data_IF_046148560175
#
_entry.id   IF_046148560175
#
_cell.length_a   1.000
_cell.length_b   1.000
_cell.length_c   1.000
_cell.angle_alpha   90.00
_cell.angle_beta   90.00
_cell.angle_gamma   90.00
#
_symmetry.space_group_name_H-M   'P 1'
#
loop_
_entity.id
_entity.type
_entity.pdbx_description
1 polymer ?
#
# COMPACT_ATOMS: atom_id res chain seq x y z
N UNK A 1 4.51 -15.69 8.40
CA UNK A 1 4.11 -14.62 8.40
C UNK A 1 2.63 -14.42 8.17
N UNK A 2 2.26 -13.96 8.87
CA UNK A 2 0.51 -14.29 9.06
C UNK A 2 0.26 -12.12 8.53
N UNK A 3 -0.52 -11.40 8.25
CA UNK A 3 -0.58 -10.19 8.25
C UNK A 3 -2.22 -10.08 8.26
N UNK A 4 -2.76 -9.51 8.97
CA UNK A 4 -4.27 -8.90 9.84
C UNK A 4 -4.82 -7.72 9.64
N UNK A 5 -5.29 -7.38 9.09
CA UNK A 5 -6.20 -6.26 9.15
C UNK A 5 -6.73 -5.22 10.88
N UNK A 6 -6.20 -4.19 10.79
CA UNK A 6 -6.70 -3.37 12.10
C UNK A 6 -7.30 -1.98 12.31
N UNK A 7 -8.08 -1.90 11.17
CA UNK A 7 -8.29 -0.18 11.06
C UNK A 7 -9.12 0.68 12.12
N UNK A 8 -9.72 -0.34 12.62
CA UNK A 8 -10.83 0.14 13.44
C UNK A 8 -10.78 -0.36 14.91
N UNK A 9 -11.57 0.64 15.92
CA UNK A 9 -11.56 -0.05 17.06
C UNK A 9 -12.62 0.07 18.38
N UNK A 10 -13.95 -0.23 17.34
CA UNK A 10 -15.27 -0.81 17.71
C UNK A 10 -16.19 -1.16 16.36
N UNK A 11 -17.22 -1.33 17.00
CA UNK A 11 -18.39 -1.87 15.81
C UNK A 11 -18.43 -0.98 14.60
N UNK A 12 -18.67 0.30 15.28
CA UNK A 12 -19.16 1.50 14.44
C UNK A 12 -17.82 1.93 13.09
N UNK A 13 -16.86 1.94 13.97
CA UNK A 13 -15.68 2.55 13.20
C UNK A 13 -15.32 1.33 12.54
N UNK A 14 -15.26 -0.19 12.39
CA UNK A 14 -15.15 -1.03 11.77
C UNK A 14 -16.57 -1.41 10.58
N UNK A 15 -17.79 -0.88 10.34
CA UNK A 15 -19.02 -0.95 9.66
C UNK A 15 -18.36 0.53 9.05
N UNK A 16 -18.16 1.51 9.65
CA UNK A 16 -17.95 2.58 9.14
C UNK A 16 -16.48 2.49 7.60
N UNK A 17 -15.54 1.55 8.20
CA UNK A 17 -14.39 1.69 7.36
C UNK A 17 -14.04 0.43 6.71
N UNK A 18 -15.04 -0.59 6.39
CA UNK A 18 -15.33 -2.37 6.49
C UNK A 18 -15.93 -2.66 5.41
N UNK A 19 -17.20 -2.05 5.69
CA UNK A 19 -18.78 -2.40 5.47
C UNK A 19 -18.67 -4.32 5.34
N UNK A 20 -18.50 -4.33 6.56
CA UNK A 20 -18.55 -5.69 6.65
C UNK A 20 -20.15 -6.94 6.71
N UNK A 21 -20.41 -7.78 6.08
CA UNK A 21 -21.55 -8.55 6.39
C UNK A 21 -22.18 -8.31 7.71
N UNK A 22 -23.64 -8.32 8.02
CA UNK A 22 -23.75 -7.45 9.33
C UNK A 22 -23.84 -8.84 10.00
N UNK A 23 -23.70 -9.60 9.89
CA UNK A 23 -23.60 -11.12 10.91
C UNK A 23 -22.28 -10.39 11.29
N UNK A 24 -21.32 -9.94 11.18
CA UNK A 24 -20.04 -10.13 11.53
C UNK A 24 -19.82 -8.73 12.49
N UNK A 25 -19.11 -9.22 13.99
CA UNK A 25 -18.83 -8.17 15.11
C UNK A 25 -17.71 -8.02 14.58
N UNK A 26 -17.13 -6.71 15.39
CA UNK A 26 -15.56 -6.43 15.64
C UNK A 26 -15.28 -7.12 16.70
N UNK A 27 -15.83 -7.52 17.85
CA UNK A 27 -15.57 -8.28 19.03
C UNK A 27 -14.97 -9.68 18.65
N UNK A 28 -15.94 -10.43 17.59
CA UNK A 28 -15.32 -11.74 17.34
C UNK A 28 -14.22 -11.19 16.61
N UNK A 29 -13.59 -10.29 15.22
CA UNK A 29 -12.38 -10.24 14.96
C UNK A 29 -11.68 -10.58 15.66
N UNK A 30 -11.83 -9.12 16.61
CA UNK A 30 -10.34 -9.08 17.64
C UNK A 30 -10.47 -10.49 18.56
N UNK A 31 -11.23 -11.05 19.01
CA UNK A 31 -10.94 -12.00 19.79
C UNK A 31 -10.59 -13.74 18.71
N UNK A 32 -10.73 -13.94 17.43
CA UNK A 32 -10.02 -14.36 16.70
C UNK A 32 -8.95 -14.31 16.40
N UNK A 33 -8.36 -12.39 16.32
CA UNK A 33 -6.61 -12.31 16.43
C UNK A 33 -6.04 -13.00 17.85
N UNK A 34 -6.70 -12.67 18.70
CA UNK A 34 -6.17 -12.86 19.97
C UNK A 34 -6.30 -14.60 20.00
N UNK A 35 -6.76 -15.30 19.76
CA UNK A 35 -6.93 -16.87 19.38
C UNK A 35 -5.63 -17.14 18.23
N UNK A 36 -5.90 -16.60 17.43
CA UNK A 36 -4.28 -16.56 16.28
C UNK A 36 -3.44 -16.31 16.76
N UNK A 37 -2.91 -15.21 17.60
CA UNK A 37 -1.68 -15.25 18.54
C UNK A 37 -0.95 -16.09 19.11
N UNK A 38 -2.13 -16.69 20.08
CA UNK A 38 -2.07 -17.89 21.18
C UNK A 38 -1.75 -18.86 20.12
N UNK A 39 -2.04 -19.51 19.29
CA UNK A 39 -1.38 -20.61 17.98
C UNK A 39 -0.75 -20.66 17.02
N UNK A 40 -0.40 -19.66 16.60
CA UNK A 40 0.55 -18.97 15.59
C UNK A 40 2.13 -18.68 16.05
N UNK A 41 2.95 -19.57 15.76
CA UNK A 41 4.04 -19.19 16.17
C UNK A 41 5.30 -18.35 15.19
N UNK A 42 4.67 -18.02 14.20
CA UNK A 42 5.28 -17.20 13.33
C UNK A 42 5.10 -15.32 13.29
N UNK A 43 5.90 -14.36 12.87
CA UNK A 43 5.56 -13.25 13.02
C UNK A 43 4.11 -13.11 12.13
N UNK A 44 3.37 -11.98 13.28
CA UNK A 44 2.01 -11.29 13.19
C UNK A 44 2.65 -9.84 12.72
N UNK A 45 1.69 -9.26 11.75
CA UNK A 45 1.52 -7.62 11.44
C UNK A 45 0.72 -7.71 11.24
N UNK A 46 0.19 -6.27 12.08
CA UNK A 46 -0.80 -5.63 11.97
C UNK A 46 -0.82 -4.71 10.77
N UNK A 47 -1.77 -4.25 9.53
CA UNK A 47 -2.14 -3.42 8.60
C UNK A 47 -3.08 -3.11 9.30
N UNK A 48 -2.69 -1.21 9.26
CA UNK A 48 -3.82 -0.26 9.57
C UNK A 48 -3.64 0.70 8.51
N UNK A 49 -4.68 0.88 7.57
CA UNK A 49 -5.36 1.56 6.63
C UNK A 49 -5.53 3.05 7.48
N UNK A 50 -5.32 4.15 7.15
CA UNK A 50 -5.80 5.42 7.84
C UNK A 50 -6.55 6.13 6.53
N UNK A 51 -7.69 6.52 7.18
CA UNK A 51 -8.61 7.36 5.78
C UNK A 51 -8.97 8.66 6.69
N UNK A 52 -8.92 9.58 6.12
CA UNK A 52 -8.81 11.14 6.40
C UNK A 52 -10.33 11.32 7.20
N UNK A 53 -11.01 11.87 8.17
CA UNK A 53 -12.10 12.32 8.48
C UNK A 53 -12.55 11.24 9.12
N UNK A 54 -11.91 9.16 9.37
CA UNK A 54 -12.57 8.27 9.04
C UNK A 54 -12.02 7.82 10.64
N UNK A 55 -10.52 8.14 10.77
CA UNK A 55 -9.87 7.08 11.79
C UNK A 55 -8.46 7.94 11.92
N UNK A 56 -8.59 8.86 11.55
CA UNK A 56 -6.91 9.78 11.49
C UNK A 56 -7.36 11.17 12.51
N UNK A 57 -8.03 10.76 13.59
CA UNK A 57 -8.18 11.53 14.65
C UNK A 57 -6.55 11.18 15.75
N UNK A 58 -5.83 11.61 16.37
CA UNK A 58 -5.27 11.37 17.40
C UNK A 58 -5.85 10.48 18.28
N UNK A 59 -6.95 10.61 18.71
CA UNK A 59 -7.59 10.02 19.64
C UNK A 59 -8.29 8.71 19.56
N UNK A 60 -8.43 8.44 18.54
CA UNK A 60 -9.07 7.17 17.53
C UNK A 60 -7.66 6.39 17.12
N UNK A 61 -6.59 6.77 16.53
CA UNK A 61 -5.42 5.97 16.40
C UNK A 61 -4.82 5.70 17.75
N UNK A 62 -5.19 6.22 19.15
CA UNK A 62 -4.80 6.13 20.20
C UNK A 62 -5.77 4.53 20.72
N UNK A 63 -6.54 4.40 20.36
CA UNK A 63 -7.30 3.31 20.56
C UNK A 63 -6.98 2.24 19.50
N UNK A 64 -6.70 2.34 18.03
CA UNK A 64 -5.99 1.33 17.69
C UNK A 64 -5.08 0.61 17.72
N UNK A 65 -4.23 1.55 18.67
CA UNK A 65 -2.46 1.16 19.10
C UNK A 65 -2.83 0.75 20.21
N UNK A 66 -3.60 0.85 21.13
CA UNK A 66 -4.16 0.02 21.86
C UNK A 66 -4.43 -1.30 21.93
N UNK A 67 -5.52 -1.87 21.02
CA UNK A 67 -5.62 -2.74 20.78
C UNK A 67 -5.20 -3.83 20.29
N UNK A 68 -4.00 -3.16 19.01
CA UNK A 68 -3.13 -3.34 18.31
C UNK A 68 -1.95 -4.20 18.97
N UNK A 69 -1.65 -3.98 20.57
CA UNK A 69 -0.60 -3.57 21.35
C UNK A 69 -1.18 -5.02 21.94
N UNK A 70 -2.32 -5.01 22.30
CA UNK A 70 -3.03 -5.98 22.92
C UNK A 70 -2.71 -7.27 22.19
N UNK A 71 -2.56 -7.41 20.78
CA UNK A 71 -2.61 -8.65 20.18
C UNK A 71 -1.03 -8.77 19.60
N UNK A 72 0.08 -8.22 20.74
CA UNK A 72 1.34 -7.98 20.54
C UNK A 72 2.12 -8.54 18.91
N UNK A 73 1.53 -7.79 18.43
CA UNK A 73 1.95 -7.38 16.69
C UNK A 73 3.62 -7.76 16.83
N UNK A 74 3.99 -8.30 15.72
CA UNK A 74 5.62 -8.20 15.40
C UNK A 74 6.16 -6.81 14.85
N UNK A 75 5.07 -6.41 14.16
CA UNK A 75 5.30 -5.67 13.39
C UNK A 75 3.65 -4.67 12.60
N UNK A 76 3.77 -3.07 12.49
CA UNK A 76 2.95 -2.63 12.41
C UNK A 76 3.17 -1.56 11.13
N UNK A 77 2.08 -1.74 10.35
CA UNK A 77 2.16 -1.10 8.52
C UNK A 77 1.07 0.27 8.90
N UNK A 78 1.43 0.77 8.16
CA UNK A 78 0.39 2.30 8.22
C UNK A 78 0.63 2.07 6.47
N UNK A 79 -0.88 2.17 6.25
CA UNK A 79 -1.35 3.03 4.90
C UNK A 79 -2.13 3.58 4.86
N UNK A 80 -2.47 4.61 3.61
CA UNK A 80 -3.78 5.25 3.25
C UNK A 80 -3.73 4.59 1.97
N UNK A 81 -4.92 6.17 1.43
CA UNK A 81 -5.40 5.83 -0.12
C UNK A 81 -4.21 6.42 -1.46
N UNK A 82 -3.22 5.58 -1.57
CA UNK A 82 -1.98 6.36 -2.56
C UNK A 82 -2.17 5.78 -3.98
N UNK A 83 -3.97 5.21 -4.03
CA UNK A 83 -4.36 4.85 -5.64
C UNK A 83 -5.48 5.93 -5.51
N UNK A 84 -6.45 6.22 -7.07
CA UNK A 84 -7.22 6.69 -7.00
C UNK A 84 -8.57 5.45 -6.26
N UNK A 85 -9.17 6.07 -4.82
CA UNK A 85 -9.95 5.49 -4.15
C UNK A 85 -11.61 5.17 -5.07
N UNK A 86 -12.22 3.89 -4.53
CA UNK A 86 -13.40 3.50 -5.29
C UNK A 86 -14.40 4.43 -4.70
N UNK A 87 -14.21 5.16 -3.69
CA UNK A 87 -14.87 6.58 -3.34
C UNK A 87 -15.03 7.73 -3.38
N UNK A 88 -15.47 8.29 -3.93
CA UNK A 88 -15.46 9.64 -4.36
C UNK A 88 -15.16 10.60 -2.85
N UNK A 89 -13.86 11.37 -3.02
CA UNK A 89 -13.30 12.55 -1.63
C UNK A 89 -12.49 11.71 -1.15
N UNK A 90 -12.10 10.13 -1.11
CA UNK A 90 -11.14 9.66 -0.22
C UNK A 90 -9.59 10.31 -0.47
N UNK A 91 -8.97 11.33 0.19
CA UNK A 91 -7.51 11.53 -0.23
C UNK A 91 -6.19 10.96 0.74
N UNK A 92 -5.47 10.79 -0.12
CA UNK A 92 -4.24 10.32 1.11
C UNK A 92 -3.98 11.50 1.92
N UNK A 93 -3.68 10.69 3.37
CA UNK A 93 -2.83 11.70 3.94
C UNK A 93 -1.36 11.84 3.52
N UNK A 94 -0.76 12.47 3.81
CA UNK A 94 0.69 13.19 3.79
C UNK A 94 1.55 12.31 4.56
N UNK A 95 2.75 11.92 4.27
CA UNK A 95 3.54 11.11 4.71
C UNK A 95 3.87 11.75 5.96
N UNK A 96 4.11 12.60 6.31
CA UNK A 96 4.63 13.44 7.34
C UNK A 96 3.43 12.87 8.96
N UNK A 97 2.00 12.98 8.63
CA UNK A 97 1.07 12.95 8.76
C UNK A 97 1.02 11.31 10.02
N UNK A 98 1.03 10.62 8.74
CA UNK A 98 0.77 9.23 8.78
C UNK A 98 2.33 9.14 9.31
N UNK A 99 3.34 9.36 9.49
CA UNK A 99 4.49 9.26 10.56
C UNK A 99 3.85 9.37 11.64
N UNK A 100 3.47 10.33 11.95
CA UNK A 100 3.23 11.43 13.26
C UNK A 100 2.14 10.32 14.42
N UNK A 101 1.02 9.71 13.64
CA UNK A 101 0.71 8.36 13.92
C UNK A 101 0.70 7.31 13.74
N UNK A 102 2.03 7.02 13.27
CA UNK A 102 2.39 5.70 13.31
C UNK A 102 3.27 5.56 15.02
N UNK A 103 3.81 6.54 15.01
CA UNK A 103 4.14 6.81 16.68
C UNK A 103 3.60 6.61 17.81
N UNK A 104 2.13 6.71 17.47
CA UNK A 104 1.26 6.14 18.24
C UNK A 104 1.35 4.35 19.25
N UNK A 105 2.10 3.64 18.29
CA UNK A 105 1.80 2.31 17.86
C UNK A 105 2.96 1.96 18.66
N UNK A 106 3.39 0.34 19.34
CA UNK A 106 3.87 -0.30 19.70
C UNK A 106 3.99 -1.71 19.38
N UNK A 107 5.05 -2.23 18.48
CA UNK A 107 6.03 -1.46 18.08
C UNK A 107 5.46 0.01 17.10
N UNK A 108 6.43 0.74 17.01
CA UNK A 108 6.03 2.03 16.12
C UNK A 108 5.88 1.44 14.79
N UNK A 109 4.39 2.38 13.89
CA UNK A 109 4.42 1.81 13.09
C UNK A 109 4.69 2.34 11.94
N UNK A 110 5.44 1.08 10.56
CA UNK A 110 5.84 1.67 9.44
C UNK A 110 5.22 2.21 8.36
N UNK A 111 5.38 3.16 7.86
CA UNK A 111 4.76 4.21 7.16
C UNK A 111 5.23 3.10 5.74
N UNK A 112 3.97 2.35 4.85
CA UNK A 112 3.88 1.84 3.62
C UNK A 112 3.52 2.78 2.44
N UNK A 113 2.63 3.91 2.79
CA UNK A 113 2.29 4.64 1.39
C UNK A 113 3.02 5.06 0.88
N UNK A 114 3.02 4.28 -0.70
CA UNK A 114 3.90 4.29 -1.86
C UNK A 114 5.20 3.80 -1.70
N UNK A 115 5.46 3.51 -0.50
CA UNK A 115 6.33 1.90 -0.75
C UNK A 115 6.11 0.63 -0.82
N UNK A 116 6.51 0.58 -2.10
CA UNK A 116 6.38 -0.86 -2.22
C UNK A 116 7.97 -1.21 -3.09
N UNK A 117 8.98 0.13 -2.62
CA UNK A 117 10.05 -0.22 -2.35
C UNK A 117 10.88 1.08 -1.41
N UNK A 118 11.75 0.44 -0.30
CA UNK A 118 12.47 1.69 0.17
C UNK A 118 13.29 2.23 -0.25
N UNK A 119 13.27 3.46 0.09
CA UNK A 119 14.68 4.58 0.20
C UNK A 119 14.92 5.03 -1.57
N UNK A 120 14.36 4.83 -2.45
CA UNK A 120 14.68 5.55 -3.70
C UNK A 120 13.93 6.58 -4.63
N UNK A 121 14.31 7.68 -4.58
CA UNK A 121 13.70 9.03 -5.63
C UNK A 121 12.52 8.33 -5.93
N UNK A 122 11.77 9.18 -6.45
CA UNK A 122 10.74 8.34 -6.99
C UNK A 122 10.58 8.28 -8.44
N UNK A 123 11.39 8.72 -9.20
CA UNK A 123 11.86 8.36 -10.27
C UNK A 123 12.91 7.46 -10.42
N UNK A 124 13.65 6.71 -9.69
CA UNK A 124 14.34 5.73 -9.10
C UNK A 124 13.21 4.55 -9.06
N UNK A 125 12.35 4.49 -8.52
CA UNK A 125 11.01 3.42 -8.09
C UNK A 125 10.23 3.15 -9.50
N UNK A 126 9.98 4.64 -9.73
CA UNK A 126 9.40 4.26 -11.08
C UNK A 126 9.65 3.75 -12.24
N UNK A 127 11.39 4.01 -12.76
CA UNK A 127 12.09 2.92 -13.36
C UNK A 127 11.93 1.19 -12.86
N UNK A 128 12.17 1.19 -11.55
CA UNK A 128 11.99 -0.51 -11.38
C UNK A 128 10.11 -0.97 -11.30
N UNK A 129 9.00 0.03 -11.59
CA UNK A 129 8.24 -0.81 -11.59
C UNK A 129 8.20 -1.03 -13.31
N UNK A 130 8.03 0.15 -14.01
CA UNK A 130 8.22 -0.07 -15.02
C UNK A 130 8.83 -1.41 -15.61
N UNK A 131 10.40 -1.49 -14.94
CA UNK A 131 10.92 -2.49 -15.51
C UNK A 131 10.17 -3.97 -15.13
N UNK A 132 9.27 -3.99 -13.74
CA UNK A 132 8.97 -5.56 -13.49
C UNK A 132 7.09 -5.31 -14.30
N UNK A 133 7.02 -3.97 -14.69
CA UNK A 133 5.85 -4.21 -15.71
C UNK A 133 6.39 -4.62 -17.09
N UNK A 134 7.48 -4.42 -17.73
CA UNK A 134 8.03 -5.18 -19.06
C UNK A 134 8.20 -6.10 -18.51
N UNK A 135 9.18 -7.13 -17.86
CA UNK A 135 9.56 -8.36 -17.58
C UNK A 135 8.13 -9.12 -17.89
N UNK A 136 6.75 -8.68 -17.45
CA UNK A 136 5.44 -9.69 -17.07
C UNK A 136 4.88 -9.30 -18.19
N UNK A 137 4.86 -8.40 -19.58
CA UNK A 137 4.30 -8.03 -20.78
C UNK A 137 4.85 -6.98 -21.20
N UNK A 138 4.89 -7.17 -23.02
CA UNK A 138 6.15 -6.13 -23.42
C UNK A 138 4.52 -5.05 -23.48
N UNK A 139 5.37 -3.69 -23.77
CA UNK A 139 4.07 -2.33 -23.49
C UNK A 139 4.72 -1.61 -24.56
N UNK A 140 3.50 -0.52 -24.89
CA UNK A 140 4.18 0.53 -25.88
C UNK A 140 4.47 1.68 -24.67
N UNK A 141 5.29 2.86 -25.54
CA UNK A 141 5.18 3.80 -24.74
C UNK A 141 3.95 4.94 -23.96
N UNK A 142 3.12 4.80 -24.57
CA UNK A 142 1.77 4.90 -24.06
C UNK A 142 1.21 4.23 -23.22
N UNK A 143 1.17 2.97 -22.78
CA UNK A 143 0.33 2.05 -21.77
C UNK A 143 1.64 2.39 -20.75
N UNK A 144 3.31 2.46 -20.68
CA UNK A 144 3.73 2.88 -19.62
C UNK A 144 3.28 4.28 -19.14
N UNK A 145 2.97 5.40 -19.99
CA UNK A 145 2.50 6.48 -19.64
C UNK A 145 1.35 6.46 -18.91
N UNK A 146 0.53 5.89 -19.76
CA UNK A 146 -0.77 5.24 -18.97
C UNK A 146 -1.06 4.87 -17.30
N UNK A 147 -0.30 3.53 -17.67
CA UNK A 147 0.09 2.70 -15.92
C UNK A 147 0.93 3.62 -15.01
N UNK A 148 1.25 4.70 -15.27
CA UNK A 148 2.01 5.45 -14.29
C UNK A 148 2.32 6.35 -14.32
N UNK A 149 0.98 7.06 -14.56
CA UNK A 149 0.64 8.62 -14.67
C UNK A 149 1.37 9.65 -14.91
N UNK A 150 2.48 9.10 -16.35
CA UNK A 150 3.26 10.13 -16.71
C UNK A 150 3.44 10.53 -17.54
N UNK A 151 3.23 12.17 -18.26
CA UNK A 151 3.86 12.73 -19.61
C UNK A 151 4.40 11.80 -20.83
N UNK A 152 3.75 11.56 -21.87
CA UNK A 152 4.22 10.97 -22.62
C UNK A 152 6.02 11.39 -22.96
N UNK A 153 5.72 12.48 -22.61
CA UNK A 153 7.59 12.55 -23.35
C UNK A 153 8.38 12.48 -22.02
N UNK A 154 8.08 12.22 -20.15
CA UNK A 154 8.60 11.44 -19.63
C UNK A 154 8.73 10.13 -19.75
N UNK A 155 7.76 9.60 -20.27
CA UNK A 155 7.87 8.30 -20.73
C UNK A 155 8.67 7.39 -21.66
N UNK A 156 8.45 7.93 -22.33
CA UNK A 156 9.65 8.29 -23.84
C UNK A 156 11.03 8.04 -23.25
N UNK A 157 11.57 8.85 -22.67
CA UNK A 157 12.86 9.24 -21.77
C UNK A 157 13.38 8.20 -21.32
N UNK A 158 12.54 8.20 -19.87
CA UNK A 158 12.52 6.90 -19.32
C UNK A 158 13.03 5.51 -20.05
N UNK A 159 12.09 4.97 -20.94
CA UNK A 159 12.39 4.24 -21.64
C UNK A 159 13.42 4.12 -22.26
N UNK A 160 13.85 4.98 -23.17
CA UNK A 160 15.35 4.93 -24.09
C UNK A 160 16.17 5.30 -22.99
N UNK A 161 16.44 5.61 -21.93
CA UNK A 161 17.53 5.89 -20.77
C UNK A 161 17.58 3.97 -20.24
N UNK A 162 16.76 3.49 -19.96
CA UNK A 162 16.20 1.73 -20.05
C UNK A 162 17.15 1.14 -21.22
N UNK A 163 16.58 1.17 -22.08
CA UNK A 163 17.17 0.85 -23.55
C UNK A 163 19.01 0.98 -23.34
N UNK A 164 18.87 1.82 -23.63
CA UNK A 164 20.52 2.36 -23.50
C UNK A 164 21.27 1.80 -22.24
N UNK A 165 20.81 1.51 -21.26
CA UNK A 165 21.29 0.42 -19.71
C UNK A 165 21.35 -0.67 -20.26
N UNK A 166 20.96 -1.24 -21.63
CA UNK A 166 20.54 -2.74 -21.91
C UNK A 166 19.80 -3.47 -21.32
N UNK A 167 18.73 -2.85 -20.26
CA UNK A 167 17.63 -3.50 -19.47
C UNK A 167 16.31 -3.89 -20.33
N UNK A 168 15.97 -3.69 -21.06
CA UNK A 168 14.39 -3.25 -22.36
C UNK A 168 15.46 -3.26 -23.73
N UNK A 169 14.61 -4.02 -24.17
CA UNK A 169 14.87 -4.29 -25.85
C UNK A 169 13.32 -3.87 -26.17
N UNK A 170 13.59 -3.37 -27.48
CA UNK A 170 12.56 -2.90 -28.65
C UNK A 170 11.84 -3.87 -29.44
N UNK A 171 10.50 -4.55 -29.84
CA UNK A 171 10.33 -5.56 -30.64
C UNK A 171 9.09 -4.90 -31.49
N UNK A 172 8.87 -5.27 -32.57
CA UNK A 172 7.64 -4.94 -33.75
C UNK A 172 6.86 -6.11 -33.66
N UNK A 173 5.22 -5.47 -33.41
CA UNK A 173 4.35 -7.10 -33.44
C UNK A 173 3.19 -5.88 -34.09
N UNK A 174 2.68 -6.52 -35.12
CA UNK A 174 1.44 -6.02 -35.81
C UNK A 174 1.49 -4.14 -36.09
N UNK A 175 3.11 -4.09 -36.99
CA UNK A 175 3.26 -3.01 -37.41
C UNK A 175 3.15 -1.74 -35.65
N UNK A 176 2.83 -2.12 -34.68
CA UNK A 176 3.37 -1.54 -33.68
C UNK A 176 4.54 -1.75 -32.28
N UNK A 177 5.42 -0.63 -31.92
CA UNK A 177 6.54 -0.89 -31.41
C UNK A 177 6.14 -1.08 -29.56
N UNK A 178 6.49 -2.36 -29.35
CA UNK A 178 6.59 -2.50 -27.72
C UNK A 178 7.71 -2.93 -27.08
N UNK A 179 7.85 -2.41 -26.10
CA UNK A 179 9.71 -2.13 -25.10
C UNK A 179 9.22 -3.32 -24.29
N UNK A 180 10.45 -4.89 -24.19
CA UNK A 180 10.41 -5.52 -23.26
C UNK A 180 11.39 -5.68 -22.36
N UNK A 181 11.24 -5.96 -21.06
CA UNK A 181 12.30 -6.17 -20.57
C UNK A 181 13.10 -7.10 -20.42
N UNK A 182 14.42 -6.98 -19.96
CA UNK A 182 15.31 -8.29 -20.15
C UNK A 182 15.64 -8.55 -18.77
#
# INVERSE_FOLDING_TARGET
VVKATLSAWDQASFEALTRPHPALRFEGLLEGLRELRKIHTGALWLEIFIVPGLNDAPAQVQRIAELAASLKADRIHLNTAVRPAAEPGVRALAVEELQRLGAFFRPPGEVIAGSLSGGQPAAALDRERIMAMLRRRPCTALDVSRSFGLEPAVATKLLDELKHAGRIRLEKRAGEFFYRGL
#
